data_IF_642307540353
#
_entry.id   IF_642307540353
#
_cell.length_a   1.000
_cell.length_b   1.000
_cell.length_c   1.000
_cell.angle_alpha   90.00
_cell.angle_beta   90.00
_cell.angle_gamma   90.00
#
_symmetry.space_group_name_H-M   'P 1'
#
loop_
_entity.id
_entity.type
_entity.pdbx_description
1 polymer ?
#
# COMPACT_ATOMS: atom_id res chain seq x y z
N UNK A 1 -12.13 -6.84 2.27
CA UNK A 1 -12.90 -8.14 2.67
C UNK A 1 -12.24 -9.26 3.39
N UNK A 2 -12.63 -9.70 4.26
CA UNK A 2 -11.92 -11.09 4.84
C UNK A 2 -12.43 -12.35 4.28
N UNK A 3 -11.75 -13.16 4.13
CA UNK A 3 -11.94 -14.72 3.71
C UNK A 3 -11.31 -15.91 4.20
N UNK A 4 -12.04 -17.01 4.69
CA UNK A 4 -11.12 -18.28 5.13
C UNK A 4 -10.62 -18.90 3.84
N UNK A 5 -9.49 -19.15 3.75
CA UNK A 5 -8.92 -19.78 2.81
C UNK A 5 -8.87 -21.08 3.22
N UNK A 6 -9.21 -22.03 4.02
CA UNK A 6 -9.89 -23.26 4.50
C UNK A 6 -10.39 -23.67 3.90
N UNK A 7 -11.83 -22.82 3.73
CA UNK A 7 -12.98 -22.89 3.57
C UNK A 7 -13.38 -23.90 2.56
N UNK A 8 -14.40 -25.17 2.59
CA UNK A 8 -14.46 -25.63 1.55
C UNK A 8 -15.72 -25.16 -0.44
N UNK A 9 -15.44 -25.69 -0.66
CA UNK A 9 -16.18 -25.00 -2.15
C UNK A 9 -15.38 -24.42 -3.09
N UNK A 10 -15.78 -23.81 -4.57
CA UNK A 10 -15.07 -22.98 -5.18
C UNK A 10 -15.65 -21.69 -5.12
N UNK A 11 -16.43 -21.04 -4.48
CA UNK A 11 -16.39 -19.48 -4.35
C UNK A 11 -16.05 -19.03 -2.83
N UNK A 12 -15.33 -17.82 -2.87
CA UNK A 12 -14.63 -17.72 -1.58
C UNK A 12 -15.85 -16.16 -1.30
N UNK A 13 -16.07 -16.39 -0.52
CA UNK A 13 -17.43 -16.22 0.32
C UNK A 13 -16.77 -15.28 1.57
N UNK A 14 -17.04 -13.98 1.49
CA UNK A 14 -16.24 -12.99 2.54
C UNK A 14 -17.03 -13.17 3.58
N UNK A 15 -16.36 -13.50 5.20
CA UNK A 15 -16.95 -13.50 6.64
C UNK A 15 -17.13 -12.02 7.00
N UNK A 16 -16.29 -11.22 6.41
CA UNK A 16 -16.35 -10.06 7.03
C UNK A 16 -15.82 -9.21 6.07
N UNK A 17 -16.60 -7.92 5.87
CA UNK A 17 -16.43 -6.30 4.80
C UNK A 17 -16.43 -5.32 6.08
N UNK A 18 -15.24 -4.13 5.66
CA UNK A 18 -14.91 -3.32 6.37
C UNK A 18 -15.46 -2.53 5.09
N UNK A 19 -16.26 -1.64 4.82
CA UNK A 19 -16.52 -0.33 4.27
C UNK A 19 -16.48 1.06 4.20
N UNK A 20 -15.18 1.40 4.41
CA UNK A 20 -14.80 2.95 4.06
C UNK A 20 -15.82 3.83 3.78
N UNK A 21 -16.49 3.82 2.48
CA UNK A 21 -17.12 4.62 1.58
C UNK A 21 -17.22 6.05 1.99
N UNK A 22 -18.19 5.89 3.04
CA UNK A 22 -18.77 7.04 3.67
C UNK A 22 -17.93 7.98 4.23
N UNK A 23 -16.38 7.67 4.67
CA UNK A 23 -15.51 8.71 4.86
C UNK A 23 -15.17 9.30 3.85
N UNK A 24 -15.68 9.23 2.94
CA UNK A 24 -14.88 10.05 1.60
C UNK A 24 -15.74 10.29 0.44
N UNK A 25 -16.99 11.50 1.11
CA UNK A 25 -18.47 11.75 0.30
C UNK A 25 -17.34 12.91 -1.15
N UNK A 26 -16.61 13.19 -1.17
CA UNK A 26 -15.95 14.06 -1.96
C UNK A 26 -15.81 13.05 -3.01
N UNK A 27 -15.66 11.46 -3.25
CA UNK A 27 -15.80 10.77 -4.01
C UNK A 27 -16.89 9.94 -4.79
N UNK A 28 -17.93 10.03 -3.46
CA UNK A 28 -19.14 9.68 -3.44
C UNK A 28 -19.99 10.49 -4.79
N UNK A 29 -19.62 10.93 -5.87
CA UNK A 29 -20.28 11.53 -6.71
C UNK A 29 -20.98 11.28 -7.37
N UNK A 30 -21.41 9.70 -7.70
CA UNK A 30 -21.93 9.28 -8.65
C UNK A 30 -21.20 9.22 -10.21
N UNK A 31 -20.11 9.67 -10.53
CA UNK A 31 -19.05 9.72 -11.34
C UNK A 31 -18.10 8.24 -11.50
N UNK A 32 -18.22 8.01 -12.24
CA UNK A 32 -16.91 6.47 -12.38
C UNK A 32 -15.29 6.90 -12.30
N UNK A 33 -15.44 8.06 -12.78
CA UNK A 33 -13.93 8.70 -12.81
C UNK A 33 -13.09 9.28 -11.24
N UNK A 34 -14.34 9.90 -10.58
CA UNK A 34 -14.51 10.33 -9.29
C UNK A 34 -14.20 9.21 -8.54
N UNK A 35 -14.96 7.81 -8.81
CA UNK A 35 -14.83 6.85 -8.03
C UNK A 35 -13.56 5.79 -8.42
N UNK A 36 -12.83 6.50 -9.38
CA UNK A 36 -11.28 5.53 -9.87
C UNK A 36 -10.65 6.68 -8.51
N UNK A 37 -10.74 8.18 -8.29
CA UNK A 37 -9.68 8.25 -7.49
C UNK A 37 -9.42 7.58 -5.88
N UNK A 38 -10.13 6.34 -5.52
CA UNK A 38 -10.40 6.18 -4.53
C UNK A 38 -8.82 5.14 -3.97
N UNK A 39 -9.08 4.34 -3.08
CA UNK A 39 -7.73 3.36 -2.54
C UNK A 39 -7.27 2.80 -3.51
N UNK A 40 -6.06 2.46 -3.94
CA UNK A 40 -5.69 2.24 -5.37
C UNK A 40 -4.25 1.13 -4.10
N UNK A 41 -3.91 1.22 -3.61
CA UNK A 41 -3.16 0.61 -2.55
C UNK A 41 -3.22 0.02 -1.15
N UNK A 42 -2.95 -1.05 -0.83
CA UNK A 42 -3.05 -1.51 0.74
C UNK A 42 -2.27 -2.44 1.41
N UNK A 43 -1.50 -1.97 2.23
CA UNK A 43 0.05 -2.40 2.87
C UNK A 43 -0.36 -3.02 4.24
N UNK A 44 -0.26 -4.05 4.67
CA UNK A 44 -0.62 -4.67 6.12
C UNK A 44 0.87 -4.76 6.88
N UNK A 45 0.45 -3.58 8.11
CA UNK A 45 1.87 -3.16 8.88
C UNK A 45 2.00 -3.57 10.10
N UNK A 46 2.76 -4.93 10.47
CA UNK A 46 2.80 -5.50 11.54
C UNK A 46 2.97 -4.72 13.02
N UNK A 47 1.77 -4.84 13.99
CA UNK A 47 1.87 -4.58 15.03
C UNK A 47 3.59 -4.40 16.11
N UNK A 48 4.01 -4.85 15.94
CA UNK A 48 5.27 -5.39 16.31
C UNK A 48 6.83 -4.42 15.64
N UNK A 49 6.16 -3.84 14.57
CA UNK A 49 6.99 -2.98 13.70
C UNK A 49 6.71 -1.68 14.46
N UNK A 50 5.24 -1.49 14.62
CA UNK A 50 4.83 -0.25 14.96
C UNK A 50 5.57 0.04 16.56
N UNK A 51 5.28 -1.03 16.96
CA UNK A 51 5.50 -0.48 18.71
C UNK A 51 6.89 -0.68 18.77
N UNK A 52 8.00 -1.24 18.33
CA UNK A 52 9.17 -1.26 18.39
C UNK A 52 10.08 -0.22 18.23
N UNK A 53 9.37 0.43 16.81
CA UNK A 53 9.35 2.38 16.33
C UNK A 53 8.81 3.20 17.04
N UNK A 54 8.13 3.07 18.44
CA UNK A 54 7.65 4.04 18.60
C UNK A 54 7.03 5.18 18.10
N UNK A 55 6.05 4.36 17.49
CA UNK A 55 4.65 4.50 16.54
C UNK A 55 3.65 5.24 18.10
N UNK A 56 3.57 6.71 17.56
CA UNK A 56 2.30 7.59 18.27
C UNK A 56 1.15 7.24 18.09
N UNK A 57 -0.02 6.74 18.70
CA UNK A 57 -0.93 6.57 18.42
C UNK A 57 -2.12 7.85 18.03
N UNK A 58 -2.19 8.26 17.03
CA UNK A 58 -2.79 9.55 17.25
C UNK A 58 -4.15 9.49 17.76
N UNK A 59 -4.91 8.88 18.03
CA UNK A 59 -6.36 8.78 18.58
C UNK A 59 -6.22 8.68 20.41
N UNK A 60 -4.77 8.81 20.78
CA UNK A 60 -4.55 8.66 22.07
C UNK A 60 -3.46 9.97 22.22
N UNK A 61 -2.68 9.57 21.53
CA UNK A 61 -1.11 10.81 21.23
C UNK A 61 -0.69 10.04 22.58
N UNK A 62 -0.69 8.29 22.96
CA UNK A 62 0.18 7.83 23.33
C UNK A 62 0.45 6.95 22.27
N UNK A 63 1.79 6.32 23.39
CA UNK A 63 2.38 5.11 22.63
C UNK A 63 1.50 3.96 22.13
N UNK A 64 1.61 3.81 21.03
CA UNK A 64 0.58 2.29 20.18
C UNK A 64 0.93 1.57 20.76
N UNK A 65 -0.39 0.89 21.60
CA UNK A 65 -0.51 -0.70 22.25
C UNK A 65 -1.33 -1.29 21.63
N UNK A 66 -1.38 -2.35 21.00
CA UNK A 66 -2.11 -3.23 20.33
C UNK A 66 -3.51 -3.47 21.32
N UNK A 67 -2.92 -3.61 22.15
CA UNK A 67 -3.62 -4.22 23.55
C UNK A 67 -4.87 -3.62 23.63
N UNK A 68 -4.82 -2.10 23.48
CA UNK A 68 -6.11 -1.46 23.44
C UNK A 68 -7.32 -1.50 22.07
N UNK A 69 -6.53 -2.14 21.07
CA UNK A 69 -7.64 -2.80 20.16
C UNK A 69 -7.79 -3.92 20.11
N UNK A 70 -8.49 -4.78 20.60
CA UNK A 70 -8.43 -6.55 21.53
C UNK A 70 -9.13 -6.94 20.19
N UNK A 71 -10.03 -6.64 19.22
CA UNK A 71 -10.55 -7.23 17.64
C UNK A 71 -9.81 -6.95 16.47
N UNK A 72 -8.98 -6.07 16.73
CA UNK A 72 -8.06 -5.66 15.46
C UNK A 72 -7.07 -7.22 15.05
N UNK A 73 -6.37 -7.35 13.92
CA UNK A 73 -5.59 -8.38 13.83
C UNK A 73 -4.01 -8.21 14.40
N UNK A 74 -3.40 -8.66 14.07
CA UNK A 74 -1.68 -8.56 14.75
C UNK A 74 -0.82 -7.15 13.60
N UNK A 75 -1.61 -6.92 12.89
CA UNK A 75 -1.30 -5.28 12.16
C UNK A 75 -2.61 -4.28 11.99
N UNK A 76 -2.10 -2.97 11.42
CA UNK A 76 -2.74 -2.28 10.74
C UNK A 76 -2.75 -2.06 9.84
N UNK A 77 -3.90 -1.87 8.71
CA UNK A 77 -3.61 -1.44 7.19
C UNK A 77 -3.77 0.16 6.46
N UNK A 78 -2.55 0.18 6.44
CA UNK A 78 -2.54 0.87 5.40
C UNK A 78 -3.03 1.50 3.64
N UNK A 79 -3.68 2.15 3.48
CA UNK A 79 -4.54 2.69 2.44
C UNK A 79 -3.89 4.07 1.48
N UNK A 80 -3.74 3.56 0.25
CA UNK A 80 -2.99 4.64 -0.43
C UNK A 80 -4.24 5.08 -0.82
N UNK A 81 -4.60 6.46 -1.01
CA UNK A 81 -5.73 7.27 -1.58
C UNK A 81 -4.95 7.80 -2.66
N UNK A 82 -5.60 7.69 -3.45
CA UNK A 82 -4.95 8.03 -5.29
C UNK A 82 -5.38 9.90 -5.51
N UNK A 83 -6.97 10.06 -4.96
CA UNK A 83 -6.98 11.20 -4.51
C UNK A 83 -5.91 12.43 -4.30
N UNK A 84 -5.22 11.93 -3.16
CA UNK A 84 -4.59 12.82 -3.05
C UNK A 84 -3.30 12.49 -2.25
N UNK A 85 -2.97 11.42 -2.24
CA UNK A 85 -1.80 10.88 -2.50
C UNK A 85 -1.38 10.26 -0.65
N UNK A 86 -2.06 10.21 0.24
CA UNK A 86 -2.23 10.63 1.34
C UNK A 86 -2.34 8.80 2.15
N UNK A 87 -2.01 8.02 2.97
CA UNK A 87 -2.44 6.58 3.94
C UNK A 87 -3.11 7.09 4.86
N UNK A 88 -4.30 6.08 4.29
CA UNK A 88 -5.44 6.32 5.54
C UNK A 88 -5.15 4.97 6.29
N UNK A 89 -5.08 4.96 7.88
CA UNK A 89 -4.80 4.13 8.79
C UNK A 89 -6.00 3.31 9.11
N UNK A 90 -6.18 2.19 9.06
CA UNK A 90 -7.15 1.39 9.41
C UNK A 90 -6.63 0.10 10.59
N UNK A 91 -7.34 -0.04 11.56
CA UNK A 91 -7.62 -1.43 12.63
C UNK A 91 -8.77 -2.33 11.95
N UNK A 92 -8.14 -3.13 11.42
CA UNK A 92 -9.97 -4.09 10.85
C UNK A 92 -10.05 -5.07 11.78
N UNK A 93 -11.44 -4.74 12.55
CA UNK A 93 -11.86 -5.73 13.77
C UNK A 93 -12.54 -7.20 13.39
N UNK A 94 -12.42 -8.11 13.25
CA UNK A 94 -13.35 -9.31 13.48
C UNK A 94 -14.90 -9.62 13.88
N UNK A 95 -15.56 -8.74 13.94
CA UNK A 95 -16.45 -8.40 14.31
C UNK A 95 -17.03 -7.38 12.86
N UNK A 96 -16.38 -7.26 11.60
CA UNK A 96 -16.78 -6.44 11.05
C UNK A 96 -17.04 -4.86 10.72
N UNK A 97 -16.41 -4.12 12.37
CA UNK A 97 -16.01 -2.93 12.14
C UNK A 97 -14.95 -2.38 12.52
N UNK A 98 -14.58 -1.03 12.39
CA UNK A 98 -13.07 -0.82 12.15
C UNK A 98 -12.48 0.37 13.13
N UNK A 99 -11.67 0.62 13.11
CA UNK A 99 -11.34 1.48 13.51
C UNK A 99 -9.98 2.93 12.44
N UNK A 100 -10.18 3.48 12.45
CA UNK A 100 -9.33 5.04 11.72
C UNK A 100 -8.73 5.00 12.69
N UNK A 101 -7.39 5.28 12.39
CA UNK A 101 -6.38 5.73 13.28
C UNK A 101 -6.15 7.32 12.48
N UNK A 102 -6.02 7.33 11.24
CA UNK A 102 -5.90 8.99 10.66
C UNK A 102 -5.15 8.84 9.75
N UNK A 103 -4.66 9.58 8.96
CA UNK A 103 -4.05 10.21 7.71
C UNK A 103 -2.71 10.58 7.73
N UNK A 104 -1.79 9.80 6.65
CA UNK A 104 -0.75 9.94 6.89
C UNK A 104 0.11 11.20 5.65
N UNK A 105 0.24 11.90 5.70
CA UNK A 105 1.38 12.72 4.64
C UNK A 105 2.69 11.61 3.71
N UNK A 106 2.31 11.43 2.89
CA UNK A 106 3.61 11.07 1.88
C UNK A 106 4.14 11.67 1.17
N UNK A 107 3.67 12.71 0.82
CA UNK A 107 4.76 14.16 0.16
C UNK A 107 4.06 13.64 -1.35
N UNK A 108 3.53 12.75 -1.60
CA UNK A 108 2.76 12.66 -3.06
C UNK A 108 1.66 13.33 -3.92
N UNK A 109 1.35 13.31 -4.38
CA UNK A 109 0.10 14.00 -4.79
C UNK A 109 -0.73 12.82 -5.18
N UNK A 110 -0.84 11.30 -5.40
CA UNK A 110 -1.18 10.16 -5.98
C UNK A 110 -0.42 9.09 -5.13
N UNK A 111 -1.02 7.89 -4.79
CA UNK A 111 -0.41 6.77 -4.41
C UNK A 111 -1.39 5.33 -4.76
N UNK A 112 -0.30 4.67 -5.82
CA UNK A 112 -1.48 3.52 -6.54
C UNK A 112 -0.85 1.93 -5.74
N UNK A 113 -0.04 2.10 -5.60
CA UNK A 113 0.40 0.82 -4.41
C UNK A 113 1.18 1.34 -2.79
N UNK A 114 0.83 0.56 -2.08
CA UNK A 114 1.34 0.45 -0.61
C UNK A 114 1.67 -0.55 -0.66
N UNK A 115 3.29 -1.22 0.08
CA UNK A 115 3.38 -2.38 0.37
C UNK A 115 4.19 -2.50 2.25
N UNK A 116 4.39 -3.08 2.76
CA UNK A 116 5.56 -3.12 3.39
C UNK A 116 6.82 -4.10 3.71
N UNK A 117 7.97 -3.52 3.55
CA UNK A 117 9.18 -4.68 3.28
C UNK A 117 9.64 -4.70 4.58
N UNK A 118 9.56 -5.72 5.06
CA UNK A 118 10.20 -6.53 6.01
C UNK A 118 11.99 -6.13 6.35
N UNK A 119 12.59 -6.66 5.07
CA UNK A 119 13.90 -5.98 4.35
C UNK A 119 14.41 -4.67 4.87
N UNK A 120 13.59 -3.37 4.82
CA UNK A 120 14.16 -1.95 4.82
C UNK A 120 13.53 -1.85 5.80
N UNK A 121 12.11 -2.22 6.57
CA UNK A 121 11.80 -1.75 7.55
C UNK A 121 11.21 -0.67 7.50
N UNK A 122 10.15 -0.63 6.11
CA UNK A 122 9.65 1.01 5.96
C UNK A 122 8.10 0.46 5.62
N UNK A 123 7.28 1.45 5.11
CA UNK A 123 5.89 1.08 4.22
C UNK A 123 6.57 1.86 3.04
N UNK A 124 6.31 1.32 1.81
CA UNK A 124 6.38 1.71 0.44
C UNK A 124 4.92 2.34 0.38
N UNK A 125 5.29 3.82 -0.36
CA UNK A 125 4.06 4.29 -1.04
C UNK A 125 4.33 4.58 -2.51
N UNK A 126 3.58 3.89 -3.42
CA UNK A 126 4.23 4.24 -4.80
C UNK A 126 3.02 4.94 -5.52
N UNK A 127 3.66 5.56 -7.04
CA UNK A 127 2.60 6.51 -7.61
C UNK A 127 3.24 6.59 -8.89
N UNK A 128 2.49 6.14 -9.82
CA UNK A 128 2.81 5.63 -11.39
C UNK A 128 3.00 7.40 -12.15
N UNK A 129 3.25 7.52 -12.82
CA UNK A 129 3.57 8.47 -14.62
C UNK A 129 2.83 9.82 -13.56
N UNK A 130 2.09 9.48 -13.45
CA UNK A 130 1.29 10.81 -12.78
C UNK A 130 2.16 11.76 -11.80
N UNK A 131 2.66 11.22 -11.07
CA UNK A 131 3.78 11.71 -10.34
C UNK A 131 5.27 11.38 -10.33
N UNK A 132 5.68 11.02 -11.63
CA UNK A 132 7.31 10.39 -12.04
C UNK A 132 7.64 9.87 -11.24
N UNK A 133 6.67 8.30 -11.19
CA UNK A 133 6.86 6.90 -11.19
C UNK A 133 8.12 6.85 -9.77
N UNK A 134 7.64 6.97 -9.12
CA UNK A 134 8.39 7.02 -7.81
C UNK A 134 8.04 6.36 -6.38
N UNK A 135 8.84 5.62 -5.51
CA UNK A 135 8.54 4.67 -4.39
C UNK A 135 9.20 5.24 -3.05
N UNK A 136 8.13 5.78 -2.41
CA UNK A 136 8.44 6.72 -0.91
C UNK A 136 8.44 5.73 0.15
N UNK A 137 9.88 5.42 0.67
CA UNK A 137 9.65 4.71 1.88
C UNK A 137 9.54 5.56 2.84
N UNK A 138 8.85 4.86 3.88
CA UNK A 138 8.04 5.82 5.12
C UNK A 138 8.36 5.40 6.44
N UNK A 139 8.89 5.79 7.21
CA UNK A 139 9.60 4.96 8.73
C UNK A 139 9.09 6.03 9.80
N UNK A 140 8.96 5.55 10.82
CA UNK A 140 8.32 6.32 12.11
C UNK A 140 9.70 7.15 12.24
N UNK A 141 9.57 8.28 13.15
CA UNK A 141 10.40 9.12 13.41
C UNK A 141 10.47 9.54 14.88
N UNK A 142 11.60 10.50 15.11
CA UNK A 142 12.03 10.39 16.67
C UNK A 142 10.75 10.67 17.67
N UNK A 143 9.96 11.74 16.66
CA UNK A 143 8.46 12.06 17.39
C UNK A 143 7.15 10.88 17.48
N UNK A 144 7.65 9.39 16.71
CA UNK A 144 6.83 8.69 16.64
C UNK A 144 5.74 8.93 15.44
N UNK A 145 6.16 10.04 14.86
CA UNK A 145 4.80 10.24 13.27
C UNK A 145 5.44 9.16 12.07
N UNK A 146 4.86 9.07 11.45
CA UNK A 146 5.34 7.95 10.16
C UNK A 146 5.18 9.47 9.21
N UNK A 147 6.59 9.06 8.68
CA UNK A 147 7.05 10.27 7.76
C UNK A 147 7.81 10.24 6.43
N UNK A 148 8.34 10.58 5.72
CA UNK A 148 8.92 10.11 4.66
C UNK A 148 10.35 9.99 4.78
N UNK A 149 11.01 9.01 4.56
CA UNK A 149 12.44 8.79 5.05
C UNK A 149 13.16 8.72 3.35
N UNK A 150 13.23 7.84 2.25
CA UNK A 150 13.96 8.14 0.33
C UNK A 150 12.71 8.21 -0.22
N UNK A 151 13.00 8.55 -1.39
CA UNK A 151 12.15 8.59 -2.74
C UNK A 151 12.69 7.75 -3.28
N UNK A 152 12.55 6.70 -4.18
CA UNK A 152 13.75 6.31 -5.42
C UNK A 152 12.78 6.31 -6.52
N UNK A 153 13.28 6.23 -8.03
CA UNK A 153 12.61 6.80 -9.62
C UNK A 153 12.71 5.03 -9.47
N UNK A 154 11.92 5.02 -10.80
CA UNK A 154 12.65 3.26 -11.85
C UNK A 154 13.51 3.41 -12.39
N UNK A 155 14.76 2.51 -12.67
CA UNK A 155 15.41 2.34 -13.56
C UNK A 155 15.31 2.28 -14.38
N UNK A 156 16.03 3.40 -15.36
CA UNK A 156 15.60 3.87 -16.49
C UNK A 156 15.70 3.17 -17.64
N UNK A 157 15.63 1.81 -17.51
CA UNK A 157 15.00 1.13 -18.91
C UNK A 157 14.16 0.75 -18.71
N UNK A 158 13.30 0.70 -17.58
CA UNK A 158 11.64 0.52 -17.16
C UNK A 158 10.96 1.78 -18.29
N UNK A 159 9.84 1.46 -18.97
CA UNK A 159 9.52 2.40 -19.58
C UNK A 159 8.44 3.53 -18.91
N UNK A 160 7.92 4.75 -18.95
CA UNK A 160 6.73 5.30 -18.37
C UNK A 160 5.62 5.41 -18.75
N UNK A 161 5.11 4.60 -17.66
CA UNK A 161 3.92 4.24 -18.05
C UNK A 161 2.96 4.26 -17.02
N UNK A 162 1.73 3.60 -16.32
CA UNK A 162 0.72 3.53 -15.44
C UNK A 162 1.41 2.34 -14.94
N UNK A 163 2.42 2.00 -13.86
CA UNK A 163 3.11 1.46 -12.72
C UNK A 163 2.32 1.48 -11.64
N UNK A 164 1.50 0.82 -11.70
CA UNK A 164 0.65 0.71 -10.21
C UNK A 164 0.37 -0.68 -9.22
N UNK A 165 2.00 -1.26 -9.68
CA UNK A 165 2.24 -2.65 -8.28
C UNK A 165 3.06 -2.21 -8.44
N UNK A 166 3.90 -2.57 -6.89
CA UNK A 166 5.37 -3.30 -7.09
C UNK A 166 5.76 -3.87 -5.51
N UNK A 167 6.51 -4.76 -5.58
CA UNK A 167 7.03 -5.22 -4.58
C UNK A 167 8.46 -5.60 -4.80
N UNK A 168 8.92 -5.58 -3.69
CA UNK A 168 10.43 -6.31 -3.32
C UNK A 168 10.08 -7.29 -2.57
N UNK A 169 11.11 -8.52 -3.62
CA UNK A 169 11.45 -9.80 -2.79
C UNK A 169 11.87 -9.51 -1.13
N UNK A 170 11.87 -10.52 -0.07
CA UNK A 170 11.93 -10.86 0.92
C UNK A 170 14.06 -10.92 1.11
N UNK A 171 14.50 -10.39 1.99
CA UNK A 171 15.63 -10.76 2.36
C UNK A 171 16.65 -11.82 2.21
N UNK A 172 15.83 -13.26 2.78
CA UNK A 172 16.45 -14.72 2.16
C UNK A 172 16.49 -14.42 0.90
N UNK A 173 16.23 -14.17 -0.34
CA UNK A 173 16.39 -14.31 -1.61
C UNK A 173 17.58 -13.37 -2.00
N UNK A 174 18.16 -12.73 -1.25
CA UNK A 174 19.41 -11.99 -1.15
C UNK A 174 20.96 -12.42 -2.00
N UNK A 175 20.88 -11.99 -3.22
CA UNK A 175 22.06 -12.92 -3.79
C UNK A 175 23.15 -11.71 -4.17
N UNK A 176 24.45 -11.84 -3.85
CA UNK A 176 25.36 -10.57 -4.24
C UNK A 176 24.93 -9.24 -4.01
N UNK A 177 24.78 -9.43 -2.65
CA UNK A 177 23.80 -7.92 -2.41
C UNK A 177 22.64 -7.40 -2.85
N UNK A 178 22.04 -7.77 -3.18
CA UNK A 178 20.52 -7.55 -4.49
C UNK A 178 19.43 -8.85 -4.05
N UNK A 179 17.95 -8.40 -4.39
CA UNK A 179 17.15 -8.99 -3.97
C UNK A 179 16.36 -8.47 -5.05
N UNK A 180 15.18 -9.30 -5.99
CA UNK A 180 14.64 -8.79 -6.71
C UNK A 180 13.34 -7.55 -6.42
N UNK A 181 12.98 -6.75 -7.76
CA UNK A 181 12.15 -5.70 -7.44
C UNK A 181 11.45 -6.47 -8.30
N UNK A 182 9.45 -5.90 -8.42
CA UNK A 182 8.93 -6.15 -9.49
C UNK A 182 7.74 -5.43 -9.73
N UNK A 183 7.65 -4.75 -10.92
CA UNK A 183 6.24 -3.93 -10.90
C UNK A 183 5.48 -4.59 -11.97
N UNK A 184 3.93 -4.16 -11.93
CA UNK A 184 2.91 -4.51 -12.71
C UNK A 184 2.53 -3.13 -13.52
N UNK A 185 2.31 -3.43 -14.66
CA UNK A 185 1.57 -2.03 -15.25
C UNK A 185 -0.33 -2.55 -15.42
N UNK A 186 -0.78 -1.60 -14.46
CA UNK A 186 -2.51 -1.36 -15.28
C UNK A 186 -2.66 -0.63 -16.37
N UNK A 187 -2.00 -0.23 -17.04
CA UNK A 187 -2.09 0.37 -18.34
C UNK A 187 -1.74 -0.38 -19.35
N UNK A 188 -2.16 -0.20 -20.90
CA UNK A 188 -1.94 -1.19 -21.94
C UNK A 188 -1.07 -1.21 -22.66
N UNK A 189 0.36 -1.10 -22.52
CA UNK A 189 1.43 -1.13 -23.10
C UNK A 189 1.95 -1.84 -24.59
N UNK A 190 2.17 -1.00 -25.48
CA UNK A 190 2.55 -1.54 -27.09
C UNK A 190 2.02 -0.89 -28.24
N UNK A 191 2.39 -1.82 -29.46
CA UNK A 191 1.53 -0.93 -30.73
C UNK A 191 0.23 -0.93 -31.20
N UNK A 192 -0.85 -0.92 -30.17
CA UNK A 192 -2.17 -0.89 -29.79
C UNK A 192 -3.08 -2.13 -30.56
N UNK A 193 -3.93 -2.23 -30.41
CA UNK A 193 -5.16 -3.86 -30.07
C UNK A 193 -4.42 -4.61 -31.12
N UNK A 194 -4.40 -5.82 -30.80
CA UNK A 194 -4.13 -7.01 -32.21
C UNK A 194 -2.61 -7.50 -32.47
N UNK A 195 -1.88 -6.45 -31.53
CA UNK A 195 -0.45 -6.69 -31.91
C UNK A 195 0.38 -7.73 -31.07
N UNK A 196 1.46 -8.01 -31.33
CA UNK A 196 1.64 -9.10 -30.41
C UNK A 196 2.74 -8.66 -28.49
N UNK A 197 2.54 -7.12 -28.71
CA UNK A 197 3.30 -6.61 -27.60
C UNK A 197 2.44 -5.64 -26.95
N UNK A 198 1.41 -5.73 -27.48
CA UNK A 198 -0.09 -4.86 -26.86
C UNK A 198 -0.74 -5.61 -25.67
N UNK A 199 -0.68 -5.28 -24.68
CA UNK A 199 -1.37 -5.92 -23.14
C UNK A 199 -0.91 -5.49 -22.01
N UNK A 200 -0.63 -6.41 -20.58
CA UNK A 200 -0.31 -5.59 -19.53
C UNK A 200 1.23 -6.74 -19.23
N UNK A 201 2.39 -6.16 -18.65
CA UNK A 201 3.70 -6.51 -18.39
C UNK A 201 3.51 -6.70 -17.03
N UNK A 202 4.75 -7.27 -16.95
CA UNK A 202 5.50 -7.22 -15.51
C UNK A 202 7.09 -7.12 -15.62
N UNK A 203 7.33 -5.86 -14.68
CA UNK A 203 8.91 -5.82 -14.99
C UNK A 203 9.94 -5.85 -13.63
N UNK A 204 10.70 -6.89 -13.94
CA UNK A 204 11.71 -7.13 -12.93
C UNK A 204 13.23 -6.19 -13.22
N UNK A 205 13.73 -6.06 -11.92
CA UNK A 205 15.38 -5.89 -11.61
C UNK A 205 15.37 -5.75 -10.17
N UNK A 206 16.26 -5.36 -9.54
CA UNK A 206 17.18 -5.64 -8.24
C UNK A 206 16.81 -4.12 -7.10
N UNK A 207 16.70 -4.65 -5.95
CA UNK A 207 16.83 -3.68 -4.77
C UNK A 207 17.80 -3.92 -4.38
N UNK A 208 18.75 -3.38 -3.83
CA UNK A 208 20.05 -3.09 -2.67
C UNK A 208 19.20 -3.89 -1.27
N UNK A 209 19.90 -5.22 -0.75
CA UNK A 209 20.08 -5.76 0.36
C UNK A 209 21.23 -4.49 1.27
#
# INVERSE_FOLDING_TARGET
>A
MEFDPAASGTTLTPVHQWDMTSQFPQLDTGSKDDANLGFEGVGCVPDSWLTANGWIDPLTHAAYNPANYPLHGAGLFFAGLEWDGTLHVYGLNSDGSFTTFGTVSTGKASVMDVMFDAGTQRIVATCDNTCGETHTFMKVDAAGAIVPDATYTNPAVIPVDNLEGFAIAPKSTCVSGFREAVWSDDGIYGFGSGSSSYGHALYSGTFPC
#
